data_IF_345979228409
#
_entry.id   IF_345979228409
#
_cell.length_a   1.000
_cell.length_b   1.000
_cell.length_c   1.000
_cell.angle_alpha   90.00
_cell.angle_beta   90.00
_cell.angle_gamma   90.00
#
_symmetry.space_group_name_H-M   'P 1'
#
loop_
_entity.id
_entity.type
_entity.pdbx_description
1 polymer ?
#
# COMPACT_ATOMS: atom_id res chain seq x y z
N UNK A 1 -11.43 2.27 -9.47
CA UNK A 1 -10.46 1.62 -8.33
C UNK A 1 -9.37 0.50 -9.33
N UNK A 2 -8.23 0.90 -9.11
CA UNK A 2 -7.03 0.30 -9.63
C UNK A 2 -7.22 -0.92 -8.84
N UNK A 3 -6.63 -2.61 -9.89
CA UNK A 3 -6.12 -3.38 -8.92
C UNK A 3 -4.87 -3.14 -9.16
N UNK A 4 -4.03 -3.41 -7.45
CA UNK A 4 -2.98 -3.35 -7.34
C UNK A 4 -1.56 -4.74 -6.04
N UNK A 5 -1.28 -4.90 -6.34
CA UNK A 5 -0.37 -6.36 -5.34
C UNK A 5 -0.08 -5.18 -4.03
N UNK A 6 -0.20 -5.80 -3.17
CA UNK A 6 0.56 -5.21 -1.98
C UNK A 6 2.44 -5.52 -2.32
N UNK A 7 3.32 -4.56 -2.31
CA UNK A 7 4.71 -5.14 -2.53
C UNK A 7 5.37 -5.54 -0.86
N UNK A 8 4.60 -5.79 -0.16
CA UNK A 8 4.63 -6.18 1.93
C UNK A 8 4.16 -7.29 1.66
N UNK A 9 2.80 -7.62 1.14
CA UNK A 9 2.31 -9.08 1.56
C UNK A 9 2.01 -10.16 0.72
N UNK A 10 1.89 -9.39 -0.84
CA UNK A 10 1.85 -10.27 -1.87
C UNK A 10 0.37 -9.69 -2.37
N UNK A 11 -0.40 -9.30 -1.61
CA UNK A 11 -1.75 -9.68 -1.48
C UNK A 11 -2.72 -8.11 -2.59
N UNK A 12 -3.81 -8.99 -3.50
CA UNK A 12 -3.96 -8.07 -4.25
C UNK A 12 -4.94 -7.02 -3.29
N UNK A 13 -4.91 -5.88 -3.71
CA UNK A 13 -5.75 -4.87 -3.22
C UNK A 13 -6.37 -3.71 -4.26
N UNK A 14 -7.57 -3.25 -3.86
CA UNK A 14 -8.10 -1.97 -5.06
C UNK A 14 -7.62 -0.55 -4.12
N UNK A 15 -7.29 0.29 -5.11
CA UNK A 15 -6.43 1.78 -4.95
C UNK A 15 -7.09 2.03 -5.47
N UNK A 16 -7.41 3.47 -4.66
CA UNK A 16 -8.05 4.73 -5.69
C UNK A 16 -6.77 5.27 -6.38
N UNK A 17 -5.69 5.10 -6.28
CA UNK A 17 -4.62 5.83 -7.31
C UNK A 17 -3.75 4.88 -8.55
N UNK A 18 -3.68 5.40 -9.57
CA UNK A 18 -2.95 4.40 -10.36
C UNK A 18 -1.73 4.14 -10.00
N UNK A 19 -1.54 2.58 -9.67
CA UNK A 19 0.00 2.09 -9.30
C UNK A 19 1.12 2.48 -10.14
N UNK A 20 2.19 3.28 -9.88
CA UNK A 20 3.22 3.59 -10.81
C UNK A 20 4.39 2.52 -10.66
N UNK A 21 5.09 2.53 -11.55
CA UNK A 21 5.89 1.33 -11.57
C UNK A 21 7.22 1.61 -10.64
N UNK A 22 7.26 2.67 -10.12
CA UNK A 22 8.33 3.43 -8.81
C UNK A 22 7.84 3.33 -7.44
N UNK A 23 6.81 3.66 -7.11
CA UNK A 23 6.26 3.63 -6.15
C UNK A 23 5.61 2.24 -5.54
N UNK A 24 6.15 1.39 -4.42
CA UNK A 24 5.66 0.51 -3.69
C UNK A 24 3.65 0.63 -3.57
N UNK A 25 2.92 -0.26 -4.03
CA UNK A 25 1.86 -0.85 -3.16
C UNK A 25 1.54 -0.98 -2.27
N UNK A 26 0.54 -0.38 -1.63
CA UNK A 26 0.63 -1.01 -0.24
C UNK A 26 -0.75 -1.71 0.32
N UNK A 27 -1.17 -2.40 0.88
CA UNK A 27 -2.61 -2.69 1.39
C UNK A 27 -2.73 -1.67 2.77
N UNK A 28 -4.24 -1.67 2.85
CA UNK A 28 -4.46 -0.64 4.42
C UNK A 28 -3.66 -1.55 5.71
N UNK A 29 -3.17 -2.91 5.89
CA UNK A 29 -2.77 -3.34 6.76
C UNK A 29 -1.39 -3.06 6.57
N UNK A 30 -0.58 -3.23 5.42
CA UNK A 30 0.48 -2.94 5.38
C UNK A 30 1.04 -1.02 5.62
N UNK A 31 0.16 -0.60 5.31
CA UNK A 31 0.28 0.84 5.52
C UNK A 31 0.16 1.38 6.50
N UNK A 32 -0.63 0.92 7.30
CA UNK A 32 -0.40 1.27 8.34
C UNK A 32 0.37 0.67 9.66
N UNK A 33 1.25 -0.20 8.73
CA UNK A 33 2.35 -0.50 9.92
C UNK A 33 3.78 0.14 9.52
N UNK A 34 3.65 0.46 7.98
CA UNK A 34 4.41 1.45 7.61
C UNK A 34 4.26 3.14 7.93
N UNK A 35 3.21 3.42 8.38
CA UNK A 35 3.11 4.74 9.32
C UNK A 35 4.04 4.81 10.34
N UNK A 36 4.95 5.15 10.47
CA UNK A 36 5.59 4.93 11.59
C UNK A 36 4.42 5.83 12.88
N UNK A 37 4.36 5.53 13.79
CA UNK A 37 3.80 6.49 14.70
C UNK A 37 4.48 7.14 15.05
N UNK A 38 3.41 8.33 14.91
CA UNK A 38 4.34 10.01 15.11
C UNK A 38 4.52 9.73 16.65
N UNK A 39 5.56 9.88 17.04
CA UNK A 39 6.18 9.72 18.59
C UNK A 39 5.97 11.17 18.80
N UNK A 40 5.17 11.33 19.91
CA UNK A 40 4.49 12.66 20.04
C UNK A 40 5.64 13.33 20.66
#
# INVERSE_FOLDING_TARGET
>A
MYKATCSDCGQECEVPFEPSPGKPVYCRNCYQKHKKPSRY
#
